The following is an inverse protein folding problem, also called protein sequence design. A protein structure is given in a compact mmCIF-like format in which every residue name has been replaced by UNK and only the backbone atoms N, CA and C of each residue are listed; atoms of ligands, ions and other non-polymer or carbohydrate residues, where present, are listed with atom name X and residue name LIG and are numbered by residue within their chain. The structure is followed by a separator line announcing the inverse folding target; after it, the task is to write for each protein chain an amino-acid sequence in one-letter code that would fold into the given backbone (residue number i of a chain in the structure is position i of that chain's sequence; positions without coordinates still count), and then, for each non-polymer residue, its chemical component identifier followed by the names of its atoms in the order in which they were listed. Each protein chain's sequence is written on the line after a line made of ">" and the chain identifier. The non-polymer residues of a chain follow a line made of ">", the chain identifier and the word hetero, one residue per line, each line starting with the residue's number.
data_IF_580950663786
#
_entry.id   IF_580950663786
#
_cell.length_a   1.000
_cell.length_b   1.000
_cell.length_c   1.000
_cell.angle_alpha   90.00
_cell.angle_beta   90.00
_cell.angle_gamma   90.00
#
_symmetry.space_group_name_H-M   'P 1'
#
loop_
_entity.id
_entity.type
_entity.pdbx_description
1 polymer ?
#
# COMPACT_ATOMS: atom_id res chain seq x y z
N UNK A 1 11.07 9.11 -8.81
CA UNK A 1 10.81 8.22 -8.16
C UNK A 1 10.99 7.18 -9.31
N UNK A 2 11.91 6.50 -8.99
CA UNK A 2 12.15 4.93 -9.98
C UNK A 2 11.70 3.99 -9.33
N UNK A 3 11.04 2.68 -10.82
CA UNK A 3 10.80 1.85 -10.27
C UNK A 3 11.04 1.02 -9.04
N UNK A 4 12.14 0.89 -8.63
CA UNK A 4 12.90 0.10 -7.80
C UNK A 4 12.69 0.76 -6.48
N UNK A 5 12.18 2.22 -6.00
CA UNK A 5 11.72 2.67 -5.52
C UNK A 5 10.17 2.28 -4.54
N UNK A 6 9.91 2.27 -6.01
CA UNK A 6 7.90 1.99 -5.87
C UNK A 6 7.94 1.17 -5.53
N UNK A 7 8.45 0.03 -6.27
CA UNK A 7 8.56 -1.55 -5.56
C UNK A 7 8.46 -1.49 -4.31
N UNK A 8 10.03 -1.22 -3.76
CA UNK A 8 10.25 -1.19 -2.62
C UNK A 8 8.79 -0.36 -1.33
N UNK A 9 8.14 0.40 -1.74
CA UNK A 9 7.62 0.98 -0.98
C UNK A 9 6.32 -0.16 -1.39
N UNK A 10 5.61 -0.27 -2.31
CA UNK A 10 4.29 -1.26 -2.16
C UNK A 10 4.79 -2.81 -1.62
N UNK A 11 6.11 -3.25 -1.41
CA UNK A 11 6.44 -3.81 -0.61
C UNK A 11 5.55 -3.92 0.91
N UNK A 12 6.47 -2.58 1.36
CA UNK A 12 6.79 -2.05 2.83
C UNK A 12 5.19 -1.72 3.29
N UNK A 13 4.67 -1.05 1.96
CA UNK A 13 2.72 -1.09 2.73
C UNK A 13 2.01 -2.42 2.79
N UNK A 14 2.14 -3.33 1.83
CA UNK A 14 1.97 -4.52 1.59
C UNK A 14 1.89 -5.28 2.52
N UNK A 15 3.29 -5.13 3.92
CA UNK A 15 3.27 -5.73 4.73
C UNK A 15 2.88 -5.19 5.79
N UNK A 16 2.65 -3.60 5.78
CA UNK A 16 2.10 -3.15 7.25
C UNK A 16 1.06 -3.34 6.77
N UNK A 17 0.54 -3.32 6.14
CA UNK A 17 -1.06 -4.12 5.91
C UNK A 17 -1.98 -4.92 6.16
N UNK A 18 -0.85 -6.18 6.28
CA UNK A 18 -1.06 -7.33 6.85
C UNK A 18 -0.65 -7.36 8.18
N UNK A 19 -0.20 -6.71 8.66
CA UNK A 19 0.09 -6.36 9.89
C UNK A 19 -1.22 -5.94 10.65
N UNK A 20 -1.80 -4.51 10.19
CA UNK A 20 -2.81 -4.26 10.73
C UNK A 20 -3.92 -4.95 10.88
N UNK A 21 -3.60 -5.84 9.54
CA UNK A 21 -5.03 -6.95 9.01
C UNK A 21 -5.28 -7.96 10.35
N UNK A 22 -3.87 -8.52 11.05
CA UNK A 22 -3.69 -9.04 12.32
C UNK A 22 -3.91 -8.90 13.41
N UNK A 23 -3.53 -7.34 13.30
CA UNK A 23 -3.95 -6.38 14.66
C UNK A 23 -5.53 -6.29 15.04
N UNK A 24 -6.15 -6.12 13.57
CA UNK A 24 -7.62 -5.57 13.48
C UNK A 24 -8.46 -7.35 14.13
N UNK A 25 -7.88 -8.22 13.43
CA UNK A 25 -8.43 -9.41 13.81
C UNK A 25 -8.59 -9.71 15.47
N UNK A 26 -7.43 -9.54 16.18
CA UNK A 26 -7.15 -9.63 17.41
C UNK A 26 -7.83 -8.11 18.16
N UNK A 27 -8.65 -7.25 17.92
CA UNK A 27 -8.98 -6.20 18.62
C UNK A 27 -10.41 -6.01 18.38
N UNK A 28 -11.22 -6.03 19.77
CA UNK A 28 -12.54 -6.24 19.65
C UNK A 28 -12.79 -4.62 19.91
N UNK A 29 -11.68 -3.32 20.36
CA UNK A 29 -12.61 -2.12 21.12
C UNK A 29 -11.98 -0.84 19.59
N UNK A 30 -12.09 0.13 20.11
CA UNK A 30 -11.96 1.27 20.07
C UNK A 30 -10.88 1.62 18.98
N UNK A 31 -10.00 0.73 19.02
CA UNK A 31 -8.45 0.95 18.03
C UNK A 31 -9.33 0.37 16.73
N UNK A 32 -9.60 -0.61 16.73
CA UNK A 32 -10.07 -0.95 14.99
C UNK A 32 -10.86 0.17 14.32
N UNK A 33 -10.99 1.31 14.73
CA UNK A 33 -11.44 2.12 13.85
C UNK A 33 -10.08 2.81 13.28
N UNK A 34 -9.54 2.93 14.35
CA UNK A 34 -8.02 3.84 13.95
C UNK A 34 -7.16 2.98 13.12
N UNK A 35 -7.38 1.24 13.33
CA UNK A 35 -6.90 0.36 12.67
C UNK A 35 -7.50 0.63 10.93
N UNK A 36 -8.47 0.64 10.71
CA UNK A 36 -9.08 0.84 9.47
C UNK A 36 -8.98 2.32 8.68
N UNK A 37 -8.67 3.23 9.36
CA UNK A 37 -8.28 4.93 8.89
C UNK A 37 -6.60 4.15 8.32
N UNK A 38 -5.49 3.92 9.13
CA UNK A 38 -4.41 3.27 8.82
C UNK A 38 -4.51 2.61 6.94
N UNK A 39 -5.72 1.73 7.16
CA UNK A 39 -5.11 0.87 6.39
C UNK A 39 -6.01 1.19 4.89
N UNK A 40 -7.26 2.50 5.32
CA UNK A 40 -7.80 2.94 3.93
C UNK A 40 -6.16 4.08 3.78
N UNK A 41 -5.83 4.88 4.63
CA UNK A 41 -4.57 5.28 3.86
C UNK A 41 -4.01 5.09 2.59
N UNK A 42 -3.35 3.45 3.23
CA UNK A 42 -2.24 2.54 2.80
C UNK A 42 -2.98 1.74 1.79
N UNK A 43 -3.68 1.83 1.60
CA UNK A 43 -4.62 1.40 0.49
C UNK A 43 -4.59 2.07 -1.07
N UNK A 44 -4.62 3.67 0.03
CA UNK A 44 -4.73 4.44 -1.27
C UNK A 44 -3.59 4.66 -1.45
N UNK A 45 -2.33 4.53 -1.23
CA UNK A 45 -0.66 5.31 -1.12
C UNK A 45 -0.51 4.02 -2.18
N UNK A 46 -1.16 2.75 -1.79
CA UNK A 46 -0.80 1.96 -2.95
C UNK A 46 -1.27 1.95 -4.20
N UNK A 47 -2.63 2.30 -4.39
CA UNK A 47 -2.91 1.90 -5.82
C UNK A 47 -2.31 3.22 -6.52
N UNK A 48 -2.09 4.78 -5.42
CA UNK A 48 -1.60 5.75 -6.39
C UNK A 48 -0.09 4.66 -6.94
N UNK A 49 1.00 4.47 -6.27
CA UNK A 49 2.30 4.11 -6.63
C UNK A 49 1.91 2.81 -7.38
N UNK A 50 0.99 1.99 -7.47
CA UNK A 50 0.80 1.25 -8.70
C UNK A 50 0.02 2.14 -9.61
N UNK A 51 -0.27 2.81 -10.18
CA UNK A 51 -0.20 3.73 -11.24
C UNK A 51 0.77 4.23 -11.62
N UNK A 52 1.54 4.88 -10.67
CA UNK A 52 3.10 5.40 -11.42
C UNK A 52 3.86 4.13 -11.72
N UNK A 53 3.49 3.13 -11.00
CA UNK A 53 4.72 1.96 -11.73
C UNK A 53 3.75 1.46 -12.89
N UNK A 54 2.42 1.79 -13.14
CA UNK A 54 2.56 1.31 -14.69
C UNK A 54 2.68 2.72 -15.37
N UNK A 55 2.58 3.74 -15.08
CA UNK A 55 2.70 4.40 -16.17
C UNK A 55 4.71 4.61 -16.41
N UNK A 56 5.52 4.08 -15.66
CA UNK A 56 6.93 3.71 -16.60
C UNK A 56 6.89 2.78 -17.36
N UNK A 57 6.33 1.60 -16.74
CA UNK A 57 6.59 0.73 -17.54
C UNK A 57 5.70 1.27 -18.60
N UNK A 58 4.79 0.99 -18.97
CA UNK A 58 3.70 2.07 -20.45
C UNK A 58 4.67 2.60 -21.18
N UNK A 59 5.65 3.65 -20.41
CA UNK A 59 6.76 4.38 -21.37
C UNK A 59 7.63 3.50 -21.87
N UNK A 60 8.22 2.57 -21.15
CA UNK A 60 9.27 1.57 -21.51
C UNK A 60 8.91 1.35 -22.47
N UNK A 61 7.28 0.53 -22.74
CA UNK A 61 6.79 -0.41 -23.85
C UNK A 61 6.86 0.36 -24.95
N UNK A 62 6.42 1.76 -24.67
CA UNK A 62 5.55 2.57 -25.44
C UNK A 62 6.91 2.85 -27.01
N UNK A 63 8.17 2.32 -26.34
CA UNK A 63 9.15 2.19 -27.80
C UNK A 63 8.78 1.44 -29.37
#
# INVERSE_FOLDING_TARGET
>A
MRAEDIQQRLQDIRMELHSLDSLKDGNDDVNVHIIEERITELQQERHNLQDLLDSCFDQMIGL
#
